data_IF_998398143969
#
_entry.id   IF_998398143969
#
_cell.length_a   1.000
_cell.length_b   1.000
_cell.length_c   1.000
_cell.angle_alpha   90.00
_cell.angle_beta   90.00
_cell.angle_gamma   90.00
#
_symmetry.space_group_name_H-M   'P 1'
#
loop_
_entity.id
_entity.type
_entity.pdbx_description
1 polymer ?
#
# COMPACT_ATOMS: atom_id res chain seq x y z
N UNK A 1 -34.37 49.32 20.53
CA UNK A 1 -33.09 49.30 19.44
C UNK A 1 -32.33 48.45 20.85
N UNK A 2 -31.47 47.20 19.59
CA UNK A 2 -30.49 46.70 20.00
C UNK A 2 -30.37 45.59 21.89
N UNK A 3 -30.69 44.41 21.60
CA UNK A 3 -30.45 43.58 22.54
C UNK A 3 -28.89 43.04 22.30
N UNK A 4 -27.99 43.59 23.71
CA UNK A 4 -26.53 42.58 24.16
C UNK A 4 -26.43 41.43 23.91
N UNK A 5 -25.85 40.68 22.79
CA UNK A 5 -26.29 39.01 23.40
C UNK A 5 -24.84 38.80 23.49
N UNK A 6 -24.58 38.53 24.83
CA UNK A 6 -23.27 38.02 25.44
C UNK A 6 -22.71 36.42 24.59
N UNK A 7 -22.16 36.60 23.51
CA UNK A 7 -22.04 35.47 23.02
C UNK A 7 -20.38 34.70 24.39
N UNK A 8 -21.56 33.78 24.61
CA UNK A 8 -20.82 32.51 25.92
C UNK A 8 -21.14 31.73 24.39
N UNK A 9 -19.80 30.49 24.49
CA UNK A 9 -19.16 29.82 24.22
C UNK A 9 -18.28 29.41 22.87
N UNK A 10 -17.03 29.38 23.34
CA UNK A 10 -15.91 28.85 22.55
C UNK A 10 -15.49 27.53 22.96
N UNK A 11 -16.59 27.29 21.81
CA UNK A 11 -16.32 25.45 21.48
C UNK A 11 -14.72 25.18 21.07
N UNK A 12 -14.24 25.33 21.98
CA UNK A 12 -12.92 24.55 21.48
C UNK A 12 -12.88 22.70 20.44
N UNK A 13 -12.81 23.09 19.38
CA UNK A 13 -12.65 22.29 18.66
C UNK A 13 -11.60 21.35 18.78
N UNK A 14 -11.59 20.80 19.39
CA UNK A 14 -10.35 19.51 19.84
C UNK A 14 -10.12 18.90 18.48
N UNK A 15 -9.25 19.54 17.65
CA UNK A 15 -8.72 18.63 16.70
C UNK A 15 -8.20 17.53 16.76
N UNK A 16 -8.44 16.12 17.01
CA UNK A 16 -8.26 14.82 16.47
C UNK A 16 -7.59 14.77 16.24
N UNK A 17 -6.40 15.42 15.40
CA UNK A 17 -5.44 15.60 14.35
C UNK A 17 -4.66 14.42 14.97
N UNK A 18 -4.46 13.23 14.24
CA UNK A 18 -3.98 11.95 14.65
C UNK A 18 -4.16 10.99 13.98
N UNK A 19 -4.61 11.41 12.49
CA UNK A 19 -4.59 10.04 11.23
C UNK A 19 -3.02 10.20 11.08
N UNK A 20 -2.35 9.36 11.48
CA UNK A 20 -1.12 8.94 10.74
C UNK A 20 -1.30 8.48 9.31
N UNK A 21 -1.57 9.70 8.24
CA UNK A 21 -1.55 9.13 6.77
C UNK A 21 0.07 8.54 6.85
N UNK A 22 -0.55 7.11 6.21
CA UNK A 22 0.51 6.01 6.18
C UNK A 22 1.10 6.15 4.64
N UNK A 23 2.13 6.80 4.59
CA UNK A 23 3.44 7.14 3.38
C UNK A 23 3.26 6.05 2.76
N UNK A 24 2.35 5.63 1.32
CA UNK A 24 3.24 4.29 0.84
C UNK A 24 4.26 4.79 -0.07
N UNK A 25 5.03 4.25 0.01
CA UNK A 25 6.31 4.34 -0.81
C UNK A 25 6.00 3.23 -2.24
N UNK A 26 6.25 3.42 -3.89
CA UNK A 26 6.11 3.12 -4.74
C UNK A 26 7.16 2.59 -5.30
N UNK A 27 7.42 1.25 -5.34
CA UNK A 27 8.66 0.82 -5.86
C UNK A 27 8.54 -0.10 -7.14
N UNK A 28 9.17 -0.61 -8.07
CA UNK A 28 9.17 -1.54 -8.80
C UNK A 28 9.44 -3.03 -8.77
N UNK A 29 8.31 -4.08 -7.91
CA UNK A 29 8.80 -5.51 -8.06
C UNK A 29 8.84 -6.03 -9.57
N UNK A 30 10.20 -6.71 -9.48
CA UNK A 30 10.27 -7.36 -10.53
C UNK A 30 10.07 -8.97 -10.34
N UNK A 31 9.56 -10.01 -11.02
CA UNK A 31 9.03 -10.75 -10.51
C UNK A 31 10.02 -11.77 -11.24
N UNK A 32 10.69 -13.14 -10.68
CA UNK A 32 11.61 -13.95 -11.41
C UNK A 32 11.26 -14.94 -12.82
N UNK A 33 11.98 -14.68 -13.78
CA UNK A 33 12.06 -15.65 -15.03
C UNK A 33 10.86 -16.28 -15.21
N UNK A 34 9.32 -16.13 -15.61
CA UNK A 34 8.47 -16.32 -16.12
C UNK A 34 7.92 -17.16 -17.14
N UNK A 35 6.99 -18.29 -17.37
CA UNK A 35 6.28 -18.57 -18.63
C UNK A 35 5.14 -17.45 -19.49
N UNK A 36 5.37 -18.17 -20.63
CA UNK A 36 4.17 -16.92 -21.08
C UNK A 36 2.88 -17.28 -20.61
N UNK A 37 2.36 -18.05 -20.11
CA UNK A 37 1.26 -18.19 -19.05
C UNK A 37 0.87 -17.97 -17.88
N UNK A 38 2.41 -18.07 -16.95
CA UNK A 38 2.24 -17.43 -15.58
C UNK A 38 2.88 -15.89 -16.26
N UNK A 39 2.89 -15.40 -16.88
CA UNK A 39 3.07 -13.70 -17.22
C UNK A 39 1.51 -12.90 -17.43
N UNK A 40 0.92 -14.20 -18.24
CA UNK A 40 -0.57 -13.24 -18.90
C UNK A 40 -1.52 -13.50 -17.67
N UNK A 41 -1.73 -14.61 -16.57
CA UNK A 41 -1.93 -14.70 -15.50
C UNK A 41 -1.29 -13.69 -14.21
N UNK A 42 -0.40 -13.56 -14.56
CA UNK A 42 0.27 -12.06 -13.58
C UNK A 42 0.09 -10.53 -14.26
N UNK A 43 -0.68 -10.56 -15.47
CA UNK A 43 -1.09 -9.26 -16.15
C UNK A 43 -2.48 -9.10 -15.51
N UNK A 44 -3.31 -10.63 -15.91
CA UNK A 44 -4.80 -10.43 -15.82
C UNK A 44 -4.89 -10.16 -14.45
N UNK A 45 -3.82 -10.53 -13.23
CA UNK A 45 -4.48 -10.03 -11.51
C UNK A 45 -3.74 -9.02 -11.73
N UNK A 46 -3.20 -8.17 -11.92
CA UNK A 46 -2.40 -7.21 -11.63
C UNK A 46 -3.41 -5.78 -12.32
N UNK A 47 -4.05 -6.24 -13.50
CA UNK A 47 -4.96 -5.72 -14.44
C UNK A 47 -6.14 -5.04 -13.62
N UNK A 48 -6.45 -6.43 -13.10
CA UNK A 48 -7.89 -6.63 -12.21
C UNK A 48 -8.02 -5.54 -11.32
N UNK A 49 -6.68 -5.64 -10.31
CA UNK A 49 -6.56 -5.01 -9.33
C UNK A 49 -5.79 -3.27 -9.30
N UNK A 50 -6.20 -2.57 -10.77
CA UNK A 50 -5.48 -1.28 -11.24
C UNK A 50 -3.94 -0.55 -10.75
N UNK A 51 -3.51 -1.67 -10.80
CA UNK A 51 -2.03 -1.84 -10.54
C UNK A 51 -0.87 -1.80 -12.10
N UNK A 52 0.11 -0.65 -12.26
CA UNK A 52 0.72 -0.48 -13.48
C UNK A 52 1.27 -1.65 -13.29
N UNK A 53 2.11 -2.08 -14.67
CA UNK A 53 2.94 -3.18 -15.01
C UNK A 53 3.51 -3.07 -16.21
N UNK A 54 4.76 -3.51 -15.99
CA UNK A 54 5.69 -3.31 -17.18
C UNK A 54 5.69 -4.94 -17.46
N UNK A 55 6.05 -5.20 -19.08
CA UNK A 55 6.14 -6.42 -19.58
C UNK A 55 7.65 -6.57 -20.68
N UNK A 56 8.74 -7.08 -20.51
CA UNK A 56 9.32 -7.24 -21.05
C UNK A 56 9.67 -8.68 -21.15
N UNK A 57 10.43 -9.05 -22.69
CA UNK A 57 11.37 -10.12 -23.15
C UNK A 57 12.21 -10.36 -22.88
N UNK A 58 12.81 -11.53 -22.26
CA UNK A 58 14.16 -12.15 -21.83
C UNK A 58 15.57 -12.16 -22.89
N UNK A 59 16.44 -11.56 -23.01
CA UNK A 59 17.15 -11.71 -24.11
C UNK A 59 17.02 -13.29 -24.59
N UNK A 60 17.34 -14.22 -23.90
CA UNK A 60 16.57 -15.45 -24.43
C UNK A 60 15.76 -15.78 -24.80
N UNK A 61 14.48 -15.35 -25.39
CA UNK A 61 13.76 -15.24 -25.50
C UNK A 61 12.50 -16.07 -25.13
N UNK A 62 12.92 -17.00 -24.34
CA UNK A 62 12.59 -17.69 -23.43
C UNK A 62 11.43 -17.54 -22.04
N UNK A 63 11.56 -16.72 -21.46
CA UNK A 63 11.21 -16.18 -20.57
C UNK A 63 10.81 -15.08 -20.69
N UNK A 64 9.33 -14.26 -19.46
CA UNK A 64 9.24 -13.32 -19.44
C UNK A 64 9.91 -12.66 -18.51
N UNK A 65 10.27 -11.23 -18.40
CA UNK A 65 10.28 -10.42 -17.48
C UNK A 65 9.22 -9.81 -16.69
N UNK A 66 8.08 -9.40 -15.49
CA UNK A 66 7.43 -9.00 -15.62
C UNK A 66 7.30 -8.11 -14.16
N UNK A 67 7.52 -6.05 -14.41
CA UNK A 67 7.75 -5.52 -13.09
C UNK A 67 6.33 -4.81 -12.91
N UNK A 68 6.02 -4.93 -12.04
CA UNK A 68 5.05 -3.94 -11.01
C UNK A 68 5.19 -3.83 -10.07
N UNK A 69 4.34 -2.47 -10.40
CA UNK A 69 4.53 -1.06 -9.60
C UNK A 69 3.56 -1.01 -8.19
N UNK A 70 4.21 -1.62 -7.16
CA UNK A 70 3.42 -1.77 -5.94
C UNK A 70 3.72 -0.84 -4.59
N UNK A 71 2.86 -0.48 -4.56
CA UNK A 71 2.97 0.63 -2.67
C UNK A 71 3.49 -0.84 -1.54
N UNK A 72 4.71 0.16 -1.18
CA UNK A 72 5.30 -1.19 -0.12
C UNK A 72 5.54 -0.17 1.08
N UNK A 73 4.92 -0.62 2.61
CA UNK A 73 4.58 0.37 3.51
C UNK A 73 6.56 0.11 4.39
N UNK A 74 7.37 0.84 4.47
CA UNK A 74 8.44 0.43 4.64
C UNK A 74 8.54 0.35 6.46
N UNK A 75 7.34 0.15 6.94
CA UNK A 75 7.14 -0.04 8.53
C UNK A 75 7.10 -1.84 8.08
N UNK A 76 7.61 -2.36 9.17
CA UNK A 76 6.98 -3.70 9.27
C UNK A 76 6.15 -4.13 9.66
N UNK A 77 4.87 -5.12 9.01
CA UNK A 77 3.73 -5.24 9.48
C UNK A 77 3.67 -5.37 11.28
N UNK A 78 2.71 -5.23 11.56
CA UNK A 78 2.72 -5.24 13.13
C UNK A 78 2.48 -6.56 13.52
N UNK A 79 3.60 -7.27 14.17
CA UNK A 79 3.60 -8.71 14.56
C UNK A 79 2.07 -8.94 15.12
N UNK A 80 1.74 -10.16 14.75
CA UNK A 80 0.82 -10.43 15.20
C UNK A 80 0.78 -11.36 16.38
N UNK A 81 0.16 -11.06 17.77
CA UNK A 81 0.02 -11.72 18.84
C UNK A 81 -0.29 -13.38 18.81
N UNK A 82 -0.91 -13.83 17.66
CA UNK A 82 -1.55 -15.15 17.79
C UNK A 82 -0.54 -16.63 18.01
N UNK A 83 0.80 -16.18 17.64
CA UNK A 83 2.10 -17.32 17.69
C UNK A 83 2.72 -17.03 18.38
N UNK A 84 3.08 -15.54 19.03
CA UNK A 84 3.97 -15.20 19.94
C UNK A 84 3.81 -15.51 21.24
N UNK A 85 4.47 -16.80 21.74
CA UNK A 85 4.78 -17.70 22.92
C UNK A 85 5.35 -16.78 23.60
N UNK A 86 5.22 -16.44 25.21
CA UNK A 86 5.57 -15.72 26.02
C UNK A 86 7.33 -16.43 26.28
N UNK A 87 7.22 -17.86 26.03
CA UNK A 87 8.66 -17.95 26.32
C UNK A 87 9.66 -17.79 25.51
N UNK A 88 9.31 -17.09 23.98
CA UNK A 88 10.41 -16.91 23.54
C UNK A 88 10.45 -15.18 23.60
N UNK A 89 10.35 -14.57 24.22
CA UNK A 89 10.43 -13.04 24.58
C UNK A 89 11.87 -12.53 24.85
#
# INVERSE_FOLDING_TARGET
MAHDSRLHNSAALTSRQGRCSHVFKTDWFQHPPCTEEQAEWLIQCYRRRGYEFQKDLSFDRRHWIISVRLPYSERPPRPSRTFQQRIWR
#
